data_IF_311851457528
#
_entry.id   IF_311851457528
#
_cell.length_a   1.000
_cell.length_b   1.000
_cell.length_c   1.000
_cell.angle_alpha   90.00
_cell.angle_beta   90.00
_cell.angle_gamma   90.00
#
_symmetry.space_group_name_H-M   'P 1'
#
loop_
_entity.id
_entity.type
_entity.pdbx_description
1 polymer ?
#
# COMPACT_ATOMS: atom_id res chain seq x y z
N UNK A 1 -16.52 -12.93 -8.16
CA UNK A 1 -14.93 -12.35 -7.99
C UNK A 1 -14.37 -13.46 -7.98
N UNK A 2 -12.88 -13.23 -8.76
CA UNK A 2 -11.84 -14.53 -8.49
C UNK A 2 -11.02 -14.52 -6.52
N UNK A 3 -10.59 -15.81 -6.56
CA UNK A 3 -9.93 -15.53 -5.39
C UNK A 3 -8.90 -14.40 -5.20
N UNK A 4 -8.04 -14.02 -5.80
CA UNK A 4 -6.91 -13.27 -6.32
C UNK A 4 -7.03 -11.99 -5.64
N UNK A 5 -8.35 -11.57 -6.43
CA UNK A 5 -8.95 -10.16 -5.52
C UNK A 5 -9.01 -10.23 -4.45
N UNK A 6 -9.54 -11.07 -3.75
CA UNK A 6 -10.62 -10.78 -2.73
C UNK A 6 -9.56 -10.75 -1.47
N UNK A 7 -8.00 -11.99 -1.96
CA UNK A 7 -6.79 -11.55 -1.03
C UNK A 7 -5.97 -10.30 -0.93
N UNK A 8 -6.17 -9.28 -2.11
CA UNK A 8 -6.00 -8.13 -2.60
C UNK A 8 -6.85 -7.15 -1.45
N UNK A 9 -7.92 -7.46 -1.75
CA UNK A 9 -9.31 -6.69 -0.95
C UNK A 9 -8.94 -6.69 0.40
N UNK A 10 -8.48 -7.73 0.99
CA UNK A 10 -8.07 -8.39 2.88
C UNK A 10 -6.64 -7.42 2.63
N UNK A 11 -5.72 -7.81 2.19
CA UNK A 11 -4.68 -6.93 2.16
C UNK A 11 -4.41 -5.47 2.55
N UNK A 12 -5.65 -4.72 1.45
CA UNK A 12 -5.54 -3.46 1.86
C UNK A 12 -5.92 -2.71 2.81
N UNK A 13 -6.96 -3.89 3.80
CA UNK A 13 -7.66 -3.00 4.64
C UNK A 13 -6.95 -3.74 5.48
N UNK A 14 -6.40 -4.67 6.10
CA UNK A 14 -5.11 -5.03 7.07
C UNK A 14 -3.82 -3.68 6.80
N UNK A 15 -3.94 -3.71 5.75
CA UNK A 15 -2.62 -2.86 5.53
C UNK A 15 -2.76 -0.98 6.24
N UNK A 16 -4.26 -1.09 5.87
CA UNK A 16 -4.64 -0.07 6.24
C UNK A 16 -4.81 0.42 7.36
N UNK A 17 -5.49 -0.90 8.19
CA UNK A 17 -5.35 -0.74 9.86
C UNK A 17 -4.18 -0.71 10.79
N UNK A 18 -3.25 -1.45 10.07
CA UNK A 18 -2.08 -1.39 10.49
C UNK A 18 -1.01 -0.14 10.56
N UNK A 19 -1.58 0.75 9.39
CA UNK A 19 -1.01 1.83 9.01
C UNK A 19 -1.49 3.30 9.91
N UNK A 20 -2.89 2.74 10.96
CA UNK A 20 -3.26 3.59 11.44
C UNK A 20 -2.64 4.09 12.70
N UNK A 21 -2.07 5.03 13.18
CA UNK A 21 -1.11 5.73 13.99
C UNK A 21 0.78 5.55 13.80
N UNK A 22 1.14 5.28 12.37
CA UNK A 22 2.24 5.04 11.79
C UNK A 22 2.48 5.58 10.21
N UNK A 23 3.72 6.01 10.64
CA UNK A 23 4.15 6.53 9.41
C UNK A 23 4.39 5.55 8.19
N UNK A 24 5.11 4.38 8.40
CA UNK A 24 5.87 2.92 7.51
C UNK A 24 4.93 1.87 8.62
N UNK A 25 5.24 1.01 7.71
CA UNK A 25 4.93 -0.57 8.03
C UNK A 25 6.25 -0.71 9.13
N UNK A 26 6.85 0.02 9.48
CA UNK A 26 7.93 -0.17 10.65
C UNK A 26 7.57 1.18 11.95
N UNK A 27 6.47 1.49 12.14
CA UNK A 27 6.23 2.76 12.24
C UNK A 27 7.03 3.83 11.97
N UNK A 28 8.10 4.34 12.59
CA UNK A 28 8.54 5.70 12.04
C UNK A 28 9.51 5.64 10.83
N UNK A 29 10.43 4.20 10.45
CA UNK A 29 11.53 4.07 9.85
C UNK A 29 10.59 3.42 8.48
N UNK A 30 11.25 4.15 7.44
CA UNK A 30 10.78 3.36 5.71
C UNK A 30 11.79 2.05 5.88
N UNK A 31 11.41 0.29 5.76
CA UNK A 31 11.84 -0.42 5.49
C UNK A 31 11.56 -1.04 3.77
N UNK A 32 12.53 -2.33 3.92
CA UNK A 32 12.05 -3.28 2.93
C UNK A 32 10.10 -3.37 3.13
N UNK A 33 9.95 -3.54 3.68
CA UNK A 33 8.44 -4.35 4.03
C UNK A 33 7.38 -2.80 3.12
N UNK A 34 7.77 -1.32 3.21
CA UNK A 34 7.33 -0.18 2.93
C UNK A 34 7.47 -0.29 1.00
N UNK A 35 9.02 -0.51 0.77
CA UNK A 35 8.78 -0.77 -0.65
C UNK A 35 8.19 -1.85 -1.33
N UNK A 36 7.85 -3.54 -0.59
CA UNK A 36 7.71 -4.37 -1.14
C UNK A 36 6.10 -3.87 -1.18
N UNK A 37 5.38 -3.23 -0.44
CA UNK A 37 4.47 -3.18 -0.31
C UNK A 37 3.78 -1.73 -1.28
N UNK A 38 4.59 -1.23 -1.44
CA UNK A 38 4.91 -0.40 -2.53
C UNK A 38 4.35 -0.34 -3.51
N UNK A 39 5.15 -1.73 -4.16
CA UNK A 39 5.39 -2.55 -5.46
C UNK A 39 3.88 -3.10 -5.97
N UNK A 40 3.44 -4.08 -4.62
CA UNK A 40 2.57 -5.13 -4.18
C UNK A 40 1.08 -4.05 -4.70
N UNK A 41 0.81 -2.69 -4.11
CA UNK A 41 -0.40 -1.61 -4.38
C UNK A 41 -0.24 -1.54 -5.83
N UNK A 42 1.16 -0.92 -6.39
CA UNK A 42 1.37 -0.23 -7.98
C UNK A 42 0.97 -1.59 -8.57
N UNK A 43 1.07 -2.73 -8.75
CA UNK A 43 1.20 -3.51 -9.46
C UNK A 43 -0.34 -3.90 -9.51
N UNK A 44 -0.44 -4.26 -8.67
CA UNK A 44 -2.58 -4.57 -8.20
C UNK A 44 -3.23 -3.62 -8.94
N UNK A 45 -2.85 -2.60 -8.55
CA UNK A 45 -3.25 -1.31 -9.28
C UNK A 45 -3.53 -1.59 -10.83
N UNK A 46 -2.71 -1.02 -11.79
CA UNK A 46 -2.02 -1.24 -12.56
C UNK A 46 -2.39 -2.44 -14.16
N UNK A 47 -1.79 -3.68 -13.18
CA UNK A 47 -1.85 -4.94 -13.54
C UNK A 47 -2.93 -6.13 -13.51
N UNK A 48 -3.24 -6.04 -12.10
CA UNK A 48 -4.64 -6.29 -11.57
C UNK A 48 -5.77 -6.24 -11.50
N UNK A 49 -5.51 -4.23 -11.81
CA UNK A 49 -6.82 -3.93 -12.24
C UNK A 49 -7.96 -3.45 -10.92
N UNK A 50 -6.85 -3.53 -9.70
CA UNK A 50 -7.71 -3.62 -8.42
C UNK A 50 -7.07 -2.67 -7.67
N UNK A 51 -7.69 -1.05 -7.96
CA UNK A 51 -7.25 0.08 -7.31
C UNK A 51 -7.42 0.07 -5.90
N UNK A 52 -6.88 0.92 -4.94
CA UNK A 52 -6.22 1.34 -3.49
C UNK A 52 -8.12 1.47 -3.26
N UNK A 53 -8.75 1.32 -2.09
CA UNK A 53 -10.09 1.69 -2.11
C UNK A 53 -10.03 2.89 -1.19
N UNK A 54 -10.81 3.95 -1.65
CA UNK A 54 -10.75 5.47 -1.24
C UNK A 54 -11.12 5.34 0.11
N UNK A 55 -11.72 4.47 0.81
CA UNK A 55 -11.86 4.24 2.55
C UNK A 55 -10.68 3.88 3.45
N UNK A 56 -9.86 3.42 2.66
CA UNK A 56 -8.00 2.92 3.06
C UNK A 56 -7.57 4.53 3.07
N UNK A 57 -7.81 5.30 4.60
CA UNK A 57 -7.06 6.91 4.08
C UNK A 57 -5.56 6.62 4.51
N UNK A 58 -5.56 5.87 5.46
CA UNK A 58 -4.35 5.80 6.06
C UNK A 58 -3.23 5.32 5.05
N UNK A 59 -3.67 4.09 4.06
CA UNK A 59 -2.82 2.91 3.29
C UNK A 59 -2.75 4.34 1.89
N UNK A 60 -3.71 5.44 1.88
CA UNK A 60 -3.48 6.51 0.84
C UNK A 60 -2.48 7.67 1.34
N UNK A 61 -2.01 7.87 2.74
CA UNK A 61 -1.23 9.09 2.70
C UNK A 61 -0.11 8.32 3.21
N UNK A 62 -0.07 7.00 3.26
CA UNK A 62 1.38 6.07 3.08
C UNK A 62 1.37 5.65 1.50
N UNK A 63 1.10 5.49 0.98
CA UNK A 63 0.85 5.47 -0.83
C UNK A 63 1.79 6.82 -1.07
N UNK A 64 1.00 8.15 -0.70
CA UNK A 64 1.20 9.29 -1.67
C UNK A 64 2.84 9.48 -1.14
N UNK A 65 3.29 9.00 0.92
CA UNK A 65 4.27 9.51 1.25
C UNK A 65 5.27 8.89 0.74
N UNK A 66 5.34 7.61 -0.05
CA UNK A 66 6.54 6.32 -0.22
C UNK A 66 6.80 6.56 -1.49
N UNK A 67 5.63 7.11 -2.47
CA UNK A 67 5.74 7.30 -3.81
C UNK A 67 6.27 8.59 -4.47
N UNK A 68 6.04 9.18 -3.36
CA UNK A 68 6.70 10.88 -3.52
C UNK A 68 8.49 11.02 -3.25
N UNK A 69 8.91 9.84 -3.16
CA UNK A 69 10.66 9.59 -2.26
C UNK A 69 11.02 9.59 -3.46
N UNK A 70 12.25 10.41 -4.51
CA UNK A 70 13.34 10.26 -4.95
C UNK A 70 13.56 8.83 -5.76
N UNK A 71 13.62 8.23 -4.43
CA UNK A 71 14.09 6.90 -4.83
C UNK A 71 13.12 5.84 -5.40
N UNK A 72 11.81 6.28 -5.26
CA UNK A 72 10.28 5.51 -5.71
C UNK A 72 10.44 5.84 -7.13
N UNK A 73 11.15 6.80 -8.02
CA UNK A 73 10.92 7.41 -9.46
C UNK A 73 12.62 7.32 -10.04
N UNK A 74 13.28 6.37 -9.44
CA UNK A 74 14.67 5.49 -9.78
C UNK A 74 14.87 4.65 -10.32
#
# INVERSE_FOLDING_TARGET
MPRSRRLLSKFYLQLDSHLAGHGFVHKDFLTLADITALCTVDFASVAGRVPLPETCANLWRWHREVSARPSAAA
#
